data_IF_616510599279
#
_entry.id   IF_616510599279
#
_cell.length_a   1.000
_cell.length_b   1.000
_cell.length_c   1.000
_cell.angle_alpha   90.00
_cell.angle_beta   90.00
_cell.angle_gamma   90.00
#
_symmetry.space_group_name_H-M   'P 1'
#
loop_
_entity.id
_entity.type
_entity.pdbx_description
1 polymer ?
#
# COMPACT_ATOMS: atom_id res chain seq x y z
N UNK A 1 24.40 -8.81 -3.83
CA UNK A 1 23.80 -7.97 -2.46
C UNK A 1 22.87 -6.89 -3.37
N UNK A 2 21.88 -6.78 -2.97
CA UNK A 2 21.11 -5.63 -3.81
C UNK A 2 20.66 -4.52 -2.47
N UNK A 3 20.88 -4.78 -1.43
CA UNK A 3 21.27 -3.28 -0.49
C UNK A 3 22.07 -3.94 0.48
N UNK A 4 22.87 -2.55 0.94
CA UNK A 4 24.33 -2.99 2.01
C UNK A 4 23.31 -1.81 3.22
N UNK A 5 22.35 -2.35 4.17
CA UNK A 5 22.11 -1.43 4.94
C UNK A 5 23.01 -1.24 6.36
N UNK A 6 23.13 -0.05 6.97
CA UNK A 6 23.66 0.40 8.15
C UNK A 6 22.81 -0.04 8.58
N UNK A 7 21.24 -0.19 9.02
CA UNK A 7 20.50 -0.48 9.68
C UNK A 7 19.22 -1.50 8.92
N UNK A 8 18.69 -2.00 10.25
CA UNK A 8 17.44 -3.26 9.61
C UNK A 8 16.31 -3.21 10.05
N UNK A 9 15.11 -3.51 10.37
CA UNK A 9 14.35 -3.75 11.10
C UNK A 9 13.14 -4.56 10.06
N UNK A 10 12.66 -5.56 10.78
CA UNK A 10 11.67 -6.33 10.26
C UNK A 10 10.32 -6.10 11.10
N UNK A 11 9.25 -5.93 10.26
CA UNK A 11 7.80 -5.34 11.19
C UNK A 11 7.02 -6.31 10.70
N UNK A 12 6.15 -6.91 12.11
CA UNK A 12 5.17 -7.48 12.01
C UNK A 12 3.90 -6.92 12.29
N UNK A 13 2.96 -7.76 11.28
CA UNK A 13 1.28 -7.44 12.29
C UNK A 13 1.32 -8.12 13.51
N UNK A 14 0.31 -7.08 13.74
CA UNK A 14 -0.47 -7.70 14.87
C UNK A 14 -1.63 -8.62 14.54
N UNK A 15 -1.96 -9.91 15.36
CA UNK A 15 -3.04 -10.75 15.03
C UNK A 15 -4.47 -10.02 15.05
N UNK A 16 -4.57 -9.07 15.60
CA UNK A 16 -6.14 -8.18 15.54
C UNK A 16 -6.29 -7.58 14.03
N UNK A 17 -6.81 -7.81 13.49
CA UNK A 17 -7.31 -7.54 11.98
C UNK A 17 -8.04 -6.73 11.94
N UNK A 18 -8.72 -6.66 12.68
CA UNK A 18 -10.79 -5.54 12.87
C UNK A 18 -10.32 -4.48 13.99
N UNK A 19 -9.20 -3.95 14.59
CA UNK A 19 -9.14 -3.30 15.47
C UNK A 19 -8.31 -1.94 15.07
N UNK A 20 -7.64 -1.95 13.60
CA UNK A 20 -7.31 -0.88 12.86
C UNK A 20 -8.29 0.52 12.71
N UNK A 21 -7.35 1.85 12.88
CA UNK A 21 -8.53 3.01 12.35
C UNK A 21 -8.82 2.95 10.84
N UNK A 22 -8.58 1.99 9.81
CA UNK A 22 -8.98 1.63 8.48
C UNK A 22 -10.58 1.33 8.70
N UNK A 23 -10.52 0.27 9.58
CA UNK A 23 -11.68 -0.68 10.24
C UNK A 23 -12.69 0.14 10.36
N UNK A 24 -12.09 1.10 11.82
CA UNK A 24 -13.58 1.66 12.40
C UNK A 24 -13.64 2.78 11.13
N UNK A 25 -13.46 3.22 10.44
CA UNK A 25 -13.86 3.96 9.21
C UNK A 25 -13.85 3.34 8.10
N UNK A 26 -14.40 2.06 7.91
CA UNK A 26 -14.84 1.38 6.53
C UNK A 26 -14.91 0.33 7.03
N UNK A 27 -16.40 -0.61 7.47
CA UNK A 27 -16.65 -1.68 8.10
C UNK A 27 -16.03 -2.82 7.17
N UNK A 28 -15.85 -2.79 6.19
CA UNK A 28 -15.84 -4.13 5.63
C UNK A 28 -14.32 -4.18 4.66
N UNK A 29 -13.37 -3.01 5.22
CA UNK A 29 -12.06 -3.30 4.68
C UNK A 29 -11.21 -4.18 5.24
N UNK A 30 -10.77 -4.87 4.48
CA UNK A 30 -9.69 -6.00 4.35
C UNK A 30 -11.49 -7.57 4.50
N UNK A 31 -12.26 -7.76 4.85
CA UNK A 31 -13.36 -7.90 4.97
C UNK A 31 -13.55 -9.60 3.96
N UNK A 32 -13.68 -10.83 4.44
CA UNK A 32 -13.54 -12.05 4.17
C UNK A 32 -12.38 -12.46 4.01
N UNK A 33 -10.94 -11.80 4.04
CA UNK A 33 -10.07 -12.44 3.93
C UNK A 33 -9.29 -13.58 4.80
N UNK A 34 -9.33 -14.85 4.43
CA UNK A 34 -8.70 -15.72 4.96
C UNK A 34 -7.62 -15.18 6.24
N UNK A 35 -8.16 -16.40 7.15
CA UNK A 35 -7.29 -16.16 8.55
C UNK A 35 -5.99 -16.54 8.06
N UNK A 36 -4.71 -16.10 8.89
CA UNK A 36 -3.76 -17.30 8.80
C UNK A 36 -3.65 -18.36 9.05
N UNK A 37 -3.28 -19.38 8.21
CA UNK A 37 -3.05 -20.34 8.33
C UNK A 37 -2.56 -20.74 9.52
N UNK A 38 -3.16 -22.10 10.45
CA UNK A 38 -2.37 -22.18 11.57
C UNK A 38 -0.88 -22.98 11.39
N UNK A 39 -0.82 -23.68 10.73
CA UNK A 39 0.63 -23.76 10.57
C UNK A 39 1.84 -22.59 10.72
N UNK A 40 1.39 -22.06 9.97
CA UNK A 40 2.24 -20.38 9.65
C UNK A 40 1.98 -19.49 10.91
N UNK A 41 0.90 -19.69 11.72
CA UNK A 41 0.74 -18.82 12.85
C UNK A 41 1.60 -19.15 14.00
N UNK A 42 1.85 -20.68 14.13
CA UNK A 42 2.57 -21.64 15.45
C UNK A 42 4.09 -21.49 14.90
N UNK A 43 4.53 -20.98 13.62
CA UNK A 43 5.64 -20.63 13.47
C UNK A 43 6.46 -19.43 13.12
N UNK A 44 5.26 -18.60 13.25
CA UNK A 44 5.13 -17.18 13.36
C UNK A 44 6.51 -16.62 15.13
N UNK A 45 6.94 -17.48 16.11
CA UNK A 45 7.20 -16.97 17.50
C UNK A 45 9.08 -17.55 16.67
N UNK A 46 9.10 -18.44 16.11
CA UNK A 46 10.51 -18.67 15.29
C UNK A 46 11.03 -18.34 13.94
N UNK A 47 10.24 -17.64 13.36
CA UNK A 47 10.17 -16.41 12.33
C UNK A 47 10.88 -15.53 12.90
N UNK A 48 10.36 -14.78 14.04
CA UNK A 48 10.40 -13.71 15.05
C UNK A 48 12.12 -14.18 15.71
N UNK A 49 12.59 -15.41 15.95
CA UNK A 49 13.50 -15.48 16.51
C UNK A 49 14.45 -15.63 15.54
N UNK A 50 14.09 -15.86 14.50
CA UNK A 50 15.59 -16.29 13.62
C UNK A 50 15.82 -15.30 13.09
N UNK A 51 14.72 -13.59 13.09
CA UNK A 51 15.58 -12.70 13.04
C UNK A 51 16.24 -12.08 13.99
N UNK A 52 16.15 -12.15 14.77
CA UNK A 52 16.63 -11.49 15.76
C UNK A 52 18.06 -11.69 16.24
N UNK A 53 18.20 -13.15 16.07
CA UNK A 53 19.10 -14.43 15.99
C UNK A 53 20.08 -13.16 14.80
N UNK A 54 19.60 -13.04 13.68
CA UNK A 54 20.39 -12.59 12.92
C UNK A 54 20.87 -10.98 12.88
N UNK A 55 20.47 -10.35 14.21
CA UNK A 55 20.54 -8.74 14.59
C UNK A 55 20.04 -7.75 13.88
N UNK A 56 18.83 -8.31 13.61
CA UNK A 56 17.44 -7.52 12.90
C UNK A 56 16.53 -7.51 13.83
N UNK A 57 15.79 -6.60 14.59
CA UNK A 57 15.02 -6.18 15.40
C UNK A 57 13.59 -6.78 15.22
N UNK A 58 12.80 -7.32 15.66
CA UNK A 58 11.16 -7.27 15.04
C UNK A 58 10.28 -6.42 16.04
N UNK A 59 9.81 -5.85 15.18
CA UNK A 59 8.93 -4.04 15.52
C UNK A 59 7.59 -5.22 15.36
N UNK A 60 6.43 -4.65 16.40
CA UNK A 60 4.88 -4.94 16.16
C UNK A 60 4.36 -3.36 16.85
N UNK A 61 2.97 -3.28 16.46
CA UNK A 61 2.28 -1.92 17.12
C UNK A 61 0.97 -2.33 17.19
N UNK A 62 0.45 -2.45 19.05
CA UNK A 62 -0.99 -2.72 19.18
C UNK A 62 -1.83 -1.53 18.07
N UNK A 63 -2.89 -2.39 17.18
CA UNK A 63 -3.40 -0.93 16.78
C UNK A 63 -3.47 -0.28 15.78
N UNK A 64 -2.10 -0.56 15.66
CA UNK A 64 -1.53 0.24 13.96
C UNK A 64 -1.15 -1.01 13.47
N UNK A 65 -1.23 -0.91 11.84
CA UNK A 65 -1.08 -1.94 11.22
C UNK A 65 0.28 -1.83 10.63
N UNK A 66 1.15 -2.98 10.28
CA UNK A 66 2.66 -3.02 10.35
C UNK A 66 2.89 -2.05 8.61
N UNK A 67 1.79 -1.75 7.89
CA UNK A 67 2.50 -0.75 6.83
C UNK A 67 2.54 0.81 7.22
N UNK A 68 1.39 0.85 8.22
CA UNK A 68 1.55 2.31 8.84
C UNK A 68 2.70 2.43 9.28
N UNK A 69 3.62 1.19 10.40
CA UNK A 69 4.55 1.66 11.09
C UNK A 69 5.74 1.48 9.83
N UNK A 70 5.84 0.61 9.00
CA UNK A 70 7.01 0.63 8.25
C UNK A 70 6.88 1.83 7.39
N UNK A 71 5.78 2.78 6.89
CA UNK A 71 5.66 3.73 6.95
C UNK A 71 6.30 4.96 6.76
N UNK A 72 5.86 4.93 8.47
CA UNK A 72 6.01 5.87 9.53
C UNK A 72 7.96 6.38 9.50
N UNK A 73 8.54 4.73 9.91
CA UNK A 73 9.79 4.35 9.93
C UNK A 73 10.39 4.75 8.78
N UNK A 74 10.28 4.84 7.72
CA UNK A 74 10.77 5.13 6.30
C UNK A 74 10.85 6.64 5.99
N UNK A 75 9.34 7.10 6.08
CA UNK A 75 9.36 8.59 5.89
C UNK A 75 9.82 9.63 7.07
N UNK A 76 10.12 9.09 7.92
CA UNK A 76 11.28 9.66 9.04
C UNK A 76 12.47 9.54 8.94
N UNK A 77 12.85 8.20 8.66
CA UNK A 77 14.36 8.02 7.99
C UNK A 77 14.71 9.47 7.08
N UNK A 78 13.95 8.94 5.88
CA UNK A 78 14.51 10.24 4.43
C UNK A 78 14.23 11.46 5.10
N UNK A 79 13.33 11.75 5.77
CA UNK A 79 13.37 13.78 6.23
C UNK A 79 14.23 13.75 6.97
N UNK A 80 14.89 12.60 7.55
CA UNK A 80 16.37 13.12 7.82
C UNK A 80 17.36 13.08 7.17
N UNK A 81 17.08 13.29 6.13
CA UNK A 81 18.39 13.31 4.76
C UNK A 81 18.67 11.44 4.59
N UNK A 82 18.42 10.78 5.18
CA UNK A 82 19.17 9.10 4.69
C UNK A 82 18.08 8.53 3.72
N UNK A 83 19.02 7.47 3.78
CA UNK A 83 18.09 6.63 2.48
C UNK A 83 17.00 5.42 3.30
N UNK A 84 16.21 4.93 3.15
CA UNK A 84 15.34 3.73 3.01
C UNK A 84 14.73 2.98 1.86
N UNK A 85 14.85 1.58 2.56
CA UNK A 85 14.33 0.95 1.46
C UNK A 85 13.77 -0.33 2.02
N UNK A 86 12.02 0.00 1.79
CA UNK A 86 11.13 -1.09 1.92
C UNK A 86 11.02 -2.66 0.91
N UNK A 87 11.34 -3.78 1.91
CA UNK A 87 11.17 -4.87 1.15
C UNK A 87 9.90 -5.17 1.05
N UNK A 88 8.86 -5.25 0.35
CA UNK A 88 7.44 -5.83 0.12
C UNK A 88 6.91 -6.12 -0.97
N UNK A 89 6.01 -6.71 -1.08
CA UNK A 89 5.16 -6.86 -2.81
C UNK A 89 4.05 -6.22 -2.26
N UNK A 90 3.96 -5.40 -1.37
CA UNK A 90 2.84 -4.58 -1.84
C UNK A 90 2.96 -3.18 -2.12
N UNK A 91 2.01 -3.52 -3.23
CA UNK A 91 1.92 -2.22 -3.76
C UNK A 91 1.76 -0.47 -3.21
N UNK A 92 1.09 -0.84 -2.30
CA UNK A 92 0.74 0.03 -1.43
C UNK A 92 1.37 1.41 -1.29
N UNK A 93 2.81 0.79 -0.51
CA UNK A 93 3.96 1.21 -0.42
C UNK A 93 4.62 2.89 -1.78
N UNK A 94 3.98 2.11 -3.03
CA UNK A 94 4.57 2.87 -4.02
C UNK A 94 4.10 4.34 -4.33
N UNK A 95 3.29 4.60 -3.58
CA UNK A 95 2.51 6.55 -2.90
C UNK A 95 3.73 6.79 -2.04
N UNK A 96 5.08 6.57 -1.56
CA UNK A 96 6.08 7.03 -0.87
C UNK A 96 6.99 6.81 -1.80
N UNK A 97 7.23 6.51 -2.73
CA UNK A 97 8.45 6.31 -3.43
C UNK A 97 8.94 7.97 -3.84
N UNK A 98 10.26 8.15 -3.58
CA UNK A 98 10.69 9.21 -3.42
C UNK A 98 12.42 8.93 -3.80
N UNK A 99 13.75 10.04 -4.09
CA UNK A 99 14.87 9.27 -4.71
C UNK A 99 15.57 8.83 -3.58
N UNK A 100 15.08 9.45 -2.09
CA UNK A 100 15.61 8.65 -1.31
C UNK A 100 14.95 7.53 -0.61
N UNK A 101 13.65 7.18 -0.98
CA UNK A 101 12.79 6.15 -0.48
C UNK A 101 12.40 4.82 -1.61
N UNK A 102 13.21 3.60 -1.83
CA UNK A 102 12.91 2.95 -2.60
C UNK A 102 12.12 1.54 -2.07
N UNK A 103 11.65 0.77 -3.06
CA UNK A 103 11.04 -0.67 -2.68
C UNK A 103 11.22 -1.55 -3.56
N UNK A 104 11.19 -2.58 -2.93
CA UNK A 104 12.13 -3.64 -3.34
C UNK A 104 11.18 -4.99 -3.24
N UNK A 105 10.75 -5.69 -4.42
CA UNK A 105 10.15 -6.68 -4.58
C UNK A 105 11.25 -7.93 -4.77
N UNK A 106 11.33 -8.80 -3.15
CA UNK A 106 12.11 -10.12 -3.21
C UNK A 106 12.66 -11.03 -4.03
N UNK A 107 11.02 -11.11 -4.08
CA UNK A 107 10.65 -12.50 -4.92
C UNK A 107 10.38 -12.20 -6.18
N UNK A 108 9.75 -11.17 -7.29
CA UNK A 108 9.94 -10.79 -8.64
C UNK A 108 11.45 -10.49 -9.19
N UNK A 109 12.58 -10.04 -7.95
CA UNK A 109 13.43 -9.76 -7.77
C UNK A 109 13.81 -8.16 -8.75
N UNK A 110 12.53 -7.30 -8.45
CA UNK A 110 12.64 -6.21 -9.08
C UNK A 110 12.12 -4.79 -8.44
N UNK A 111 12.64 -3.69 -8.97
CA UNK A 111 11.96 -2.52 -8.28
C UNK A 111 10.91 -2.48 -8.32
N UNK A 112 9.82 -1.85 -7.85
CA UNK A 112 8.59 -1.22 -7.43
C UNK A 112 9.10 0.49 -7.56
N UNK A 113 9.49 1.04 -9.08
CA UNK A 113 10.06 2.25 -9.19
C UNK A 113 8.68 3.19 -10.41
N UNK A 114 9.23 4.41 -10.42
CA UNK A 114 8.41 5.45 -11.44
C UNK A 114 7.72 4.68 -12.35
N UNK A 115 8.83 4.05 -13.53
CA UNK A 115 8.38 3.15 -14.52
C UNK A 115 7.30 1.74 -14.44
N UNK A 116 7.89 1.13 -13.39
CA UNK A 116 6.65 0.00 -13.22
C UNK A 116 5.60 0.66 -13.01
N UNK A 117 4.89 1.58 -12.10
CA UNK A 117 3.85 2.22 -12.04
C UNK A 117 3.44 3.03 -13.18
N UNK A 118 3.85 3.92 -13.72
CA UNK A 118 3.48 3.89 -15.36
C UNK A 118 3.02 2.90 -15.88
N UNK A 119 3.58 1.82 -16.19
CA UNK A 119 3.16 0.53 -16.76
C UNK A 119 1.91 0.09 -16.55
N UNK A 120 2.25 -0.05 -15.22
CA UNK A 120 1.08 -0.71 -14.53
C UNK A 120 -0.05 -0.30 -14.33
N UNK A 121 0.05 1.04 -13.56
CA UNK A 121 -1.32 1.94 -13.28
C UNK A 121 -1.51 3.26 -14.44
N UNK A 122 -0.48 3.67 -15.11
CA UNK A 122 -0.95 4.52 -15.79
C UNK A 122 -0.76 6.20 -15.12
N UNK A 123 -0.53 6.12 -14.20
CA UNK A 123 -0.34 7.87 -12.56
C UNK A 123 1.35 7.63 -12.20
N UNK A 124 1.24 8.61 -11.81
CA UNK A 124 2.47 8.77 -11.16
C UNK A 124 2.47 8.79 -9.85
N UNK A 125 3.10 8.36 -8.97
CA UNK A 125 3.42 7.34 -7.46
C UNK A 125 2.69 8.37 -6.69
N UNK A 126 2.16 9.83 -6.73
CA UNK A 126 1.80 10.46 -6.13
C UNK A 126 0.47 10.64 -5.99
N UNK A 127 -0.07 10.24 -7.13
CA UNK A 127 -1.50 10.33 -7.68
C UNK A 127 -2.37 8.59 -7.35
N UNK A 128 -1.81 7.62 -6.52
CA UNK A 128 -2.02 6.44 -5.98
C UNK A 128 -3.14 6.31 -5.39
N UNK A 129 -3.05 7.18 -4.29
CA UNK A 129 -4.33 7.02 -3.60
C UNK A 129 -5.67 7.84 -4.24
N UNK A 130 -5.49 8.92 -4.89
CA UNK A 130 -7.24 9.43 -5.79
C UNK A 130 -7.02 8.05 -6.64
N UNK A 131 -6.05 7.77 -7.45
CA UNK A 131 -6.39 5.92 -8.12
C UNK A 131 -7.24 4.96 -7.48
N UNK A 132 -6.87 5.04 -6.57
CA UNK A 132 -7.38 3.61 -5.46
C UNK A 132 -9.04 4.40 -5.07
N UNK A 133 -9.24 5.29 -4.27
CA UNK A 133 -10.07 5.99 -4.07
C UNK A 133 -10.84 6.44 -5.28
N UNK A 134 -10.36 5.85 -6.25
CA UNK A 134 -11.49 6.13 -7.50
C UNK A 134 -11.92 4.36 -8.24
N UNK A 135 -10.73 3.69 -8.41
CA UNK A 135 -11.09 2.78 -8.91
C UNK A 135 -11.36 1.43 -7.65
N UNK A 136 -11.08 1.72 -6.67
CA UNK A 136 -11.06 1.22 -5.62
C UNK A 136 -9.77 0.27 -5.61
N UNK A 137 -9.85 -0.86 -4.69
CA UNK A 137 -9.12 -1.86 -4.70
C UNK A 137 -9.52 -2.82 -4.44
N UNK A 138 -9.12 -4.07 -5.26
CA UNK A 138 -9.66 -5.32 -5.01
C UNK A 138 -8.93 -6.20 -4.53
N UNK A 139 -7.56 -5.99 -4.24
CA UNK A 139 -6.59 -6.25 -2.94
C UNK A 139 -7.40 -5.79 -1.55
N UNK A 140 -7.11 -5.05 -1.35
CA UNK A 140 -7.90 -4.16 0.02
C UNK A 140 -9.27 -4.05 0.34
N UNK A 141 -9.99 -5.13 -0.85
CA UNK A 141 -11.70 -5.05 -0.86
C UNK A 141 -12.30 -3.80 -0.54
N UNK A 142 -12.13 -2.98 -1.30
CA UNK A 142 -12.93 -2.04 -1.19
C UNK A 142 -13.38 -1.24 -2.73
N UNK A 143 -14.35 -0.82 -3.12
CA UNK A 143 -15.00 -0.33 -4.46
C UNK A 143 -15.19 0.92 -3.96
N UNK A 144 -15.25 1.85 -4.93
CA UNK A 144 -15.57 3.36 -5.05
C UNK A 144 -16.81 3.33 -6.55
N UNK A 145 -16.20 3.00 -7.94
CA UNK A 145 -16.91 3.30 -8.51
C UNK A 145 -17.04 1.69 -9.50
N UNK A 146 -17.93 1.81 -10.42
CA UNK A 146 -18.36 0.45 -11.00
C UNK A 146 -17.37 0.48 -12.29
N UNK A 147 -17.35 -0.98 -11.96
CA UNK A 147 -16.46 -1.61 -13.19
C UNK A 147 -16.04 -1.40 -14.89
N UNK A 148 -17.53 -0.77 -14.89
CA UNK A 148 -17.24 0.39 -16.28
C UNK A 148 -16.25 0.91 -16.15
N UNK A 149 -16.20 2.06 -14.79
CA UNK A 149 -14.82 3.20 -14.99
C UNK A 149 -14.08 2.83 -14.36
N UNK A 150 -13.35 1.72 -14.07
CA UNK A 150 -11.83 1.12 -13.93
C UNK A 150 -11.56 1.37 -14.91
N UNK A 151 -11.82 1.06 -16.63
CA UNK A 151 -11.33 1.23 -17.78
C UNK A 151 -11.12 2.05 -18.58
N UNK A 152 -11.45 3.15 -17.36
CA UNK A 152 -11.25 4.93 -18.43
C UNK A 152 -9.84 5.00 -18.75
N UNK A 153 -10.14 5.62 -20.15
CA UNK A 153 -8.59 5.66 -20.96
C UNK A 153 -7.46 6.47 -20.01
N UNK A 154 -6.26 6.00 -20.28
CA UNK A 154 -5.05 6.45 -19.92
C UNK A 154 -5.00 8.01 -19.46
N UNK A 155 -5.42 8.87 -20.50
CA UNK A 155 -5.26 10.51 -20.48
C UNK A 155 -6.62 11.10 -19.46
N UNK A 156 -7.48 10.28 -18.94
CA UNK A 156 -8.23 10.52 -18.08
C UNK A 156 -7.85 10.79 -17.08
N UNK A 157 -6.54 10.01 -16.55
CA UNK A 157 -5.91 9.93 -15.41
C UNK A 157 -4.68 10.78 -15.37
N UNK A 158 -4.14 11.42 -16.50
CA UNK A 158 -3.32 12.38 -16.77
C UNK A 158 -3.67 13.61 -16.21
N UNK A 159 -5.49 14.12 -16.64
CA UNK A 159 -5.57 15.15 -16.50
C UNK A 159 -5.94 15.51 -14.83
N UNK A 160 -6.18 14.42 -14.01
CA UNK A 160 -6.58 14.38 -12.78
C UNK A 160 -5.27 14.64 -11.83
N UNK A 161 -5.02 15.91 -11.62
CA UNK A 161 -3.99 16.42 -10.92
C UNK A 161 -4.56 16.36 -9.36
N UNK A 162 -5.54 15.99 -8.61
CA UNK A 162 -5.70 16.05 -7.64
C UNK A 162 -7.52 15.87 -7.32
N UNK A 163 -8.20 14.83 -6.46
CA UNK A 163 -9.11 14.28 -6.41
C UNK A 163 -10.14 15.44 -6.09
N UNK A 164 -9.59 16.30 -5.76
CA UNK A 164 -10.35 18.16 -5.19
C UNK A 164 -10.96 18.19 -7.05
N UNK A 165 -10.54 17.55 -7.86
CA UNK A 165 -10.82 18.51 -9.19
C UNK A 165 -11.69 17.49 -10.01
N UNK A 166 -11.30 16.00 -9.55
CA UNK A 166 -12.28 15.10 -10.38
C UNK A 166 -13.83 15.42 -9.59
N UNK A 167 -14.32 15.46 -8.24
CA UNK A 167 -15.34 15.54 -7.40
C UNK A 167 -16.11 16.85 -8.18
N UNK A 168 -15.34 17.93 -8.87
CA UNK A 168 -15.93 19.27 -9.29
C UNK A 168 -16.75 18.90 -10.98
N UNK A 169 -16.10 17.72 -11.59
CA UNK A 169 -16.29 17.38 -12.96
C UNK A 169 -17.08 16.28 -12.67
N UNK A 170 -17.43 15.44 -11.99
CA UNK A 170 -18.18 13.98 -11.62
C UNK A 170 -19.20 15.22 -11.19
N UNK A 171 -19.18 15.63 -10.33
CA UNK A 171 -21.27 16.67 -9.74
C UNK A 171 -21.80 17.49 -11.01
N UNK A 172 -20.64 17.83 -12.27
CA UNK A 172 -21.13 18.29 -13.62
C UNK A 172 -21.48 17.24 -14.32
N UNK A 173 -21.34 16.16 -14.42
CA UNK A 173 -21.32 14.84 -15.33
C UNK A 173 -23.19 15.01 -15.38
N UNK A 174 -23.81 15.19 -15.97
CA UNK A 174 -25.32 14.35 -16.28
C UNK A 174 -25.11 12.87 -15.72
N UNK A 175 -25.77 12.87 -14.35
CA UNK A 175 -26.01 11.00 -13.86
C UNK A 175 -27.13 10.21 -15.37
N UNK A 176 -26.66 9.80 -16.06
CA UNK A 176 -27.29 9.23 -17.38
C UNK A 176 -27.52 8.19 -16.84
N UNK A 177 -28.89 7.81 -16.39
CA UNK A 177 -29.63 6.98 -16.14
C UNK A 177 -29.94 5.96 -15.36
N UNK A 178 -31.42 6.15 -14.51
CA UNK A 178 -32.19 5.45 -13.71
C UNK A 178 -33.17 5.40 -14.89
N UNK A 179 -33.08 3.93 -15.62
CA UNK A 179 -34.05 3.50 -16.61
C UNK A 179 -35.18 2.88 -15.74
N UNK A 180 -36.60 3.16 -15.44
CA UNK A 180 -37.58 2.48 -15.24
C UNK A 180 -37.47 1.13 -16.26
#
# INVERSE_FOLDING_TARGET
MHSQPTHAVAVFDDENRSSGWRHQRLPDYKAGRPPMPEELHDEMPALRAAFEQRGVPCWSTSGNEADDLAATLAVKVTQAGHQATIVSTDKGYCQLLSPTLRIRDYFQKRWLDAPFIDKEFGVQPQQLPDYWGLAGSAVQRYRVLRESDQKAPRSCWSSFRVWKGYMRIWMRLPKSGAKN
#
